data_IF_810516781947
#
_entry.id   IF_810516781947
#
_cell.length_a   1.000
_cell.length_b   1.000
_cell.length_c   1.000
_cell.angle_alpha   90.00
_cell.angle_beta   90.00
_cell.angle_gamma   90.00
#
_symmetry.space_group_name_H-M   'P 1'
#
loop_
_entity.id
_entity.type
_entity.pdbx_description
1 polymer ?
#
# COMPACT_ATOMS: atom_id res chain seq x y z
N UNK A 1 -9.27 2.14 -8.31
CA UNK A 1 -9.62 0.56 -7.32
C UNK A 1 -10.87 0.43 -6.45
N UNK A 2 -11.50 -0.65 -6.64
CA UNK A 2 -12.49 -1.23 -5.67
C UNK A 2 -12.20 -2.44 -5.44
N UNK A 3 -12.46 -2.24 -3.82
CA UNK A 3 -11.91 -3.40 -2.84
C UNK A 3 -13.59 -3.74 -1.96
N UNK A 4 -14.04 -4.83 -2.07
CA UNK A 4 -14.81 -5.25 -1.10
C UNK A 4 -15.09 -7.08 -0.89
N UNK A 5 -15.69 -7.78 0.07
CA UNK A 5 -15.93 -8.82 0.10
C UNK A 5 -17.27 -8.68 -0.78
N UNK A 6 -17.24 -9.20 -1.80
CA UNK A 6 -18.29 -9.55 -3.41
C UNK A 6 -18.86 -10.72 -2.92
N UNK A 7 -18.75 -11.45 -2.05
CA UNK A 7 -19.87 -12.73 -1.91
C UNK A 7 -19.80 -13.64 -3.11
N UNK A 8 -18.90 -13.58 -4.23
CA UNK A 8 -19.13 -14.19 -5.33
C UNK A 8 -18.26 -14.60 -5.29
N UNK A 9 -17.93 -15.96 -6.59
CA UNK A 9 -16.21 -16.25 -6.98
C UNK A 9 -16.55 -16.05 -8.30
N UNK A 10 -15.03 -16.08 -9.47
CA UNK A 10 -15.38 -15.67 -10.73
C UNK A 10 -15.16 -16.97 -11.54
N UNK A 11 -14.31 -17.51 -10.85
CA UNK A 11 -14.06 -19.07 -11.54
C UNK A 11 -14.58 -20.50 -10.26
N UNK A 12 -14.81 -21.32 -10.79
CA UNK A 12 -15.06 -22.47 -10.30
C UNK A 12 -13.87 -22.84 -9.12
N UNK A 13 -12.67 -22.90 -9.80
CA UNK A 13 -11.66 -23.40 -9.26
C UNK A 13 -11.45 -22.26 -7.47
N UNK A 14 -11.94 -21.39 -7.53
CA UNK A 14 -11.90 -20.45 -6.25
C UNK A 14 -12.96 -20.63 -5.09
N UNK A 15 -13.39 -22.43 -5.31
CA UNK A 15 -13.92 -23.09 -4.21
C UNK A 15 -13.23 -24.26 -4.16
N UNK A 16 -13.58 -24.69 -3.01
CA UNK A 16 -13.66 -25.99 -2.05
C UNK A 16 -14.80 -26.37 -1.46
N UNK A 17 -15.74 -27.26 -1.64
CA UNK A 17 -16.50 -28.21 -0.61
C UNK A 17 -17.80 -27.11 -1.08
N UNK A 18 -18.37 -27.86 -0.37
CA UNK A 18 -19.94 -27.39 -0.19
C UNK A 18 -20.74 -27.57 -1.87
N UNK A 19 -22.22 -27.03 -1.99
CA UNK A 19 -23.16 -26.94 -3.01
C UNK A 19 -22.16 -26.58 -4.24
N UNK A 20 -22.68 -27.27 -5.69
CA UNK A 20 -21.95 -26.45 -6.62
C UNK A 20 -22.27 -25.16 -6.54
N UNK A 21 -21.43 -23.94 -7.56
CA UNK A 21 -21.58 -23.20 -7.57
C UNK A 21 -22.60 -22.31 -8.21
N UNK A 22 -23.83 -21.13 -7.98
CA UNK A 22 -24.45 -20.03 -8.80
C UNK A 22 -23.66 -19.52 -10.00
N UNK A 23 -23.58 -20.58 -11.03
CA UNK A 23 -23.02 -19.57 -12.24
C UNK A 23 -23.77 -18.96 -12.92
N UNK A 24 -24.57 -18.65 -12.79
CA UNK A 24 -25.46 -17.29 -13.23
C UNK A 24 -24.95 -16.27 -12.41
N UNK A 25 -25.08 -16.01 -11.06
CA UNK A 25 -24.39 -15.05 -10.66
C UNK A 25 -22.41 -14.71 -10.79
N UNK A 26 -21.90 -15.75 -11.21
CA UNK A 26 -20.33 -15.83 -11.59
C UNK A 26 -20.34 -15.54 -13.25
N UNK A 27 -21.52 -15.11 -13.65
CA UNK A 27 -21.83 -14.75 -15.00
C UNK A 27 -21.96 -13.16 -14.88
N UNK A 28 -23.15 -13.12 -13.92
CA UNK A 28 -23.23 -11.32 -13.85
C UNK A 28 -21.98 -10.50 -13.42
N UNK A 29 -21.11 -11.75 -12.35
CA UNK A 29 -20.42 -10.86 -11.85
C UNK A 29 -18.88 -10.42 -12.60
N UNK A 30 -18.91 -11.62 -13.37
CA UNK A 30 -17.70 -11.13 -14.51
C UNK A 30 -18.09 -10.45 -15.54
N UNK A 31 -19.42 -10.02 -15.86
CA UNK A 31 -19.90 -9.34 -16.54
C UNK A 31 -19.86 -7.89 -16.18
N UNK A 32 -20.23 -7.57 -14.78
CA UNK A 32 -19.90 -6.31 -13.84
C UNK A 32 -18.68 -5.75 -14.19
N UNK A 33 -17.39 -6.83 -13.76
CA UNK A 33 -16.05 -6.40 -14.12
C UNK A 33 -15.93 -5.78 -15.17
N UNK A 34 -16.31 -6.45 -16.21
CA UNK A 34 -15.84 -6.60 -17.96
C UNK A 34 -16.29 -5.11 -17.86
N UNK A 35 -17.82 -4.71 -17.69
CA UNK A 35 -18.27 -3.35 -18.28
C UNK A 35 -18.18 -2.34 -17.46
N UNK A 36 -17.73 -3.03 -16.35
CA UNK A 36 -16.96 -1.32 -15.24
C UNK A 36 -15.71 -1.31 -15.99
N UNK A 37 -14.83 -1.80 -16.82
CA UNK A 37 -13.18 -1.99 -17.15
C UNK A 37 -12.92 -2.14 -16.01
N UNK A 38 -12.99 -3.38 -15.27
CA UNK A 38 -12.40 -3.12 -14.09
C UNK A 38 -11.40 -4.62 -14.25
N UNK A 39 -10.21 -4.74 -13.83
CA UNK A 39 -9.03 -6.03 -13.65
C UNK A 39 -9.03 -6.71 -12.66
N UNK A 40 -8.85 -7.90 -12.40
CA UNK A 40 -7.93 -8.63 -11.15
C UNK A 40 -6.87 -8.72 -11.56
N UNK A 41 -5.91 -7.74 -11.20
CA UNK A 41 -4.58 -8.24 -11.37
C UNK A 41 -3.61 -9.14 -11.14
N UNK A 42 -4.36 -10.29 -9.72
CA UNK A 42 -3.73 -11.80 -9.48
C UNK A 42 -3.68 -11.41 -8.08
N UNK A 43 -3.07 -12.10 -7.32
CA UNK A 43 -2.62 -12.21 -5.72
C UNK A 43 -1.60 -13.04 -5.55
N UNK A 44 -0.63 -13.29 -4.67
CA UNK A 44 0.41 -13.55 -4.15
C UNK A 44 -0.40 -14.53 -2.67
N UNK A 45 0.16 -15.51 -1.98
CA UNK A 45 -0.29 -16.32 -0.76
C UNK A 45 -1.48 -17.20 -1.45
N UNK A 46 -2.23 -17.34 -0.26
CA UNK A 46 -3.48 -18.54 -0.29
C UNK A 46 -4.49 -17.60 -1.30
N UNK A 47 -5.00 -19.13 -2.08
CA UNK A 47 -6.02 -18.93 -3.18
C UNK A 47 -7.44 -18.26 -2.54
N UNK A 48 -7.69 -18.65 -1.59
CA UNK A 48 -8.69 -18.62 -0.67
C UNK A 48 -8.70 -17.44 0.40
N UNK A 49 -9.81 -16.64 0.30
CA UNK A 49 -9.97 -15.27 1.71
C UNK A 49 -10.92 -16.16 2.43
N UNK A 50 -12.01 -16.57 2.08
CA UNK A 50 -13.12 -16.92 3.21
C UNK A 50 -12.82 -18.60 3.18
N UNK A 51 -12.99 -19.28 4.86
CA UNK A 51 -13.29 -20.25 4.95
C UNK A 51 -14.17 -20.12 6.19
N UNK A 52 -15.14 -21.31 6.35
CA UNK A 52 -15.99 -22.05 7.25
C UNK A 52 -16.12 -23.71 7.08
N UNK A 53 -14.90 -24.33 8.41
CA UNK A 53 -14.84 -25.58 7.86
C UNK A 53 -14.35 -26.30 6.93
N UNK A 54 -15.00 -27.27 6.12
CA UNK A 54 -14.63 -27.67 4.89
C UNK A 54 -14.41 -26.99 3.66
N UNK A 55 -15.42 -25.76 3.78
CA UNK A 55 -15.65 -24.77 2.70
C UNK A 55 -14.31 -23.43 2.41
N UNK A 56 -13.98 -23.32 1.60
CA UNK A 56 -12.83 -22.68 1.19
C UNK A 56 -13.72 -21.59 -0.24
N UNK A 57 -13.52 -20.74 0.10
CA UNK A 57 -13.62 -19.50 -1.17
C UNK A 57 -12.77 -18.07 -1.30
N UNK A 58 -12.58 -18.03 -2.97
CA UNK A 58 -11.74 -16.51 -2.52
C UNK A 58 -12.94 -15.23 -2.63
N UNK A 59 -13.46 -14.55 -2.19
CA UNK A 59 -15.08 -13.66 -2.00
C UNK A 59 -14.69 -12.26 -2.21
N UNK A 60 -13.38 -11.88 -1.09
CA UNK A 60 -12.92 -10.62 -0.88
C UNK A 60 -12.01 -10.12 -2.72
N UNK A 61 -12.02 -9.18 -3.07
CA UNK A 61 -10.85 -8.74 -4.06
C UNK A 61 -10.80 -7.02 -3.93
N UNK A 62 -9.58 -7.29 -4.91
CA UNK A 62 -9.08 -5.61 -5.15
C UNK A 62 -9.39 -5.75 -6.69
N UNK A 63 -9.78 -4.61 -7.33
CA UNK A 63 -10.32 -4.68 -9.00
C UNK A 63 -9.91 -3.26 -9.18
N UNK A 64 -9.10 -3.42 -10.28
CA UNK A 64 -8.42 -1.94 -10.97
C UNK A 64 -8.46 -1.31 -12.38
N UNK A 65 -9.18 -0.15 -12.66
CA UNK A 65 -9.13 0.06 -13.81
C UNK A 65 -8.18 0.61 -14.73
N UNK A 66 -7.48 0.45 -16.22
CA UNK A 66 -6.48 0.88 -16.87
C UNK A 66 -5.77 2.10 -16.03
N UNK A 67 -6.63 3.64 -15.84
CA UNK A 67 -5.64 4.15 -15.00
C UNK A 67 -5.33 4.07 -13.97
N UNK A 68 -5.21 3.20 -13.01
CA UNK A 68 -5.14 3.02 -11.82
C UNK A 68 -3.72 2.15 -12.51
N UNK A 69 -3.67 1.18 -12.82
CA UNK A 69 -2.45 0.24 -13.08
C UNK A 69 -1.56 0.46 -14.25
N UNK A 70 -1.66 1.74 -14.99
CA UNK A 70 -0.65 2.94 -15.74
C UNK A 70 -0.23 3.64 -15.05
N UNK A 71 -0.54 3.90 -13.59
CA UNK A 71 0.12 4.90 -12.64
C UNK A 71 0.44 3.81 -11.83
N UNK A 72 0.14 3.28 -11.32
CA UNK A 72 0.53 1.96 -10.24
C UNK A 72 1.26 0.86 -11.22
N UNK A 73 1.79 0.68 -11.74
CA UNK A 73 2.38 -0.33 -12.33
C UNK A 73 3.17 -1.68 -11.34
N UNK A 74 3.83 -1.28 -10.30
CA UNK A 74 4.43 -2.08 -9.01
C UNK A 74 3.29 -2.27 -8.27
N UNK A 75 1.61 -2.53 -8.54
CA UNK A 75 0.68 -2.95 -7.72
C UNK A 75 0.66 -4.48 -7.79
N UNK A 76 0.61 -4.82 -6.55
CA UNK A 76 0.40 -6.62 -6.21
C UNK A 76 0.05 -6.45 -5.61
N UNK A 77 -0.99 -7.35 -5.15
CA UNK A 77 -2.06 -7.45 -3.43
C UNK A 77 -1.36 -9.33 -3.14
N UNK A 78 -1.46 -9.43 -1.86
CA UNK A 78 -0.86 -10.35 -0.85
C UNK A 78 -1.82 -10.95 -0.32
N UNK A 79 -2.43 -12.11 0.06
CA UNK A 79 -3.46 -12.41 1.07
C UNK A 79 -2.97 -13.07 2.63
N UNK A 80 -3.09 -12.02 3.13
CA UNK A 80 -2.42 -12.11 4.46
C UNK A 80 -3.17 -13.32 5.20
N UNK A 81 -2.23 -14.20 6.06
CA UNK A 81 -2.44 -15.34 6.97
C UNK A 81 -4.19 -14.97 7.78
N UNK A 82 -4.99 -15.35 7.80
CA UNK A 82 -6.41 -15.40 8.45
C UNK A 82 -5.73 -16.16 9.90
N UNK A 83 -6.21 -14.96 11.08
CA UNK A 83 -6.29 -15.39 12.38
C UNK A 83 -7.11 -15.66 12.47
N UNK A 84 -8.29 -14.71 13.52
CA UNK A 84 -9.45 -14.77 14.01
C UNK A 84 -10.68 -14.80 13.22
N UNK A 85 -10.89 -14.26 12.49
CA UNK A 85 -12.21 -14.06 11.15
C UNK A 85 -11.85 -15.09 10.32
N UNK A 86 -13.20 -15.37 9.76
CA UNK A 86 -13.54 -16.82 8.55
C UNK A 86 -12.83 -15.70 7.97
N UNK A 87 -12.46 -14.20 6.80
CA UNK A 87 -12.04 -13.97 5.83
C UNK A 87 -10.29 -13.58 5.97
N UNK A 88 -9.84 -13.83 5.19
CA UNK A 88 -8.25 -13.47 5.01
C UNK A 88 -8.21 -11.91 4.88
N UNK A 89 -7.37 -10.97 5.26
CA UNK A 89 -7.09 -9.72 5.00
C UNK A 89 -6.18 -9.77 3.83
N UNK A 90 -6.36 -8.72 2.91
CA UNK A 90 -5.52 -8.37 1.29
C UNK A 90 -5.32 -7.24 1.58
N UNK A 91 -3.87 -6.87 1.35
CA UNK A 91 -2.66 -6.27 1.04
C UNK A 91 -2.56 -5.61 0.09
N UNK A 92 -2.64 -4.39 -0.01
CA UNK A 92 -2.49 -3.91 -1.86
C UNK A 92 -1.03 -2.99 -1.22
N UNK A 93 -0.24 -3.38 -1.81
CA UNK A 93 1.12 -2.99 -2.03
C UNK A 93 1.65 -2.22 -3.08
N UNK A 94 1.45 -1.08 -3.58
CA UNK A 94 1.82 -0.13 -4.38
C UNK A 94 3.45 0.55 -4.38
N UNK A 95 4.25 0.23 -4.82
CA UNK A 95 5.32 0.63 -5.02
C UNK A 95 5.39 1.55 -5.87
N UNK A 96 5.19 2.71 -5.59
CA UNK A 96 5.20 4.03 -5.97
C UNK A 96 6.78 4.49 -5.60
N UNK A 97 7.81 3.78 -6.42
CA UNK A 97 9.19 4.69 -6.09
C UNK A 97 8.83 6.49 -6.38
N UNK A 98 7.81 6.99 -6.72
CA UNK A 98 8.14 8.44 -6.81
C UNK A 98 7.37 9.27 -5.95
N UNK A 99 6.47 8.29 -4.56
CA UNK A 99 6.19 9.42 -3.81
C UNK A 99 7.38 9.86 -3.13
N UNK A 100 8.47 11.21 -3.41
CA UNK A 100 8.96 11.75 -2.47
C UNK A 100 7.72 12.23 -1.82
N UNK A 101 7.11 12.25 -0.92
CA UNK A 101 6.28 12.05 0.19
C UNK A 101 7.18 13.34 0.86
N UNK A 102 7.14 14.66 0.41
CA UNK A 102 8.03 15.59 1.32
C UNK A 102 7.37 15.18 3.18
N UNK A 103 7.83 14.54 3.63
CA UNK A 103 7.93 14.36 4.58
C UNK A 103 7.94 15.54 5.58
N UNK A 104 6.74 16.34 6.39
CA UNK A 104 7.33 17.73 7.20
C UNK A 104 8.52 17.23 8.22
N UNK A 105 9.28 18.65 8.31
CA UNK A 105 10.09 18.34 9.68
C UNK A 105 9.02 18.42 10.44
N UNK A 106 9.54 17.29 11.35
CA UNK A 106 8.43 17.09 12.96
C UNK A 106 9.52 17.70 13.93
N UNK A 107 9.66 18.49 15.08
CA UNK A 107 10.16 18.65 16.20
C UNK A 107 9.79 17.60 17.18
N UNK A 108 10.53 17.11 17.94
CA UNK A 108 10.22 16.18 18.67
C UNK A 108 10.66 17.07 20.28
N UNK A 109 10.01 17.24 21.25
CA UNK A 109 10.41 17.95 22.21
C UNK A 109 11.63 17.32 23.22
N UNK A 110 11.40 16.08 22.88
CA UNK A 110 12.66 15.12 23.21
C UNK A 110 14.12 15.29 23.33
N UNK A 111 14.00 16.04 21.78
CA UNK A 111 15.44 16.20 21.98
C UNK A 111 16.05 17.35 22.69
N UNK A 112 15.30 18.22 22.70
CA UNK A 112 15.91 19.13 24.12
C UNK A 112 16.58 18.58 25.61
N UNK A 113 15.98 17.72 25.66
CA UNK A 113 17.07 16.74 26.26
C UNK A 113 18.25 16.41 26.73
N UNK A 114 18.73 15.98 25.56
CA UNK A 114 19.92 15.83 24.91
C UNK A 114 20.83 16.86 25.14
N UNK A 115 21.72 17.09 25.87
CA UNK A 115 22.56 17.81 26.16
C UNK A 115 23.54 18.54 24.79
N UNK A 116 23.52 17.39 23.73
CA UNK A 116 24.35 18.18 22.87
C UNK A 116 23.18 18.22 21.42
N UNK A 117 21.95 18.52 21.94
CA UNK A 117 21.43 19.08 20.65
C UNK A 117 21.69 20.47 19.72
N UNK A 118 21.76 21.43 20.83
CA UNK A 118 22.52 22.72 20.43
C UNK A 118 23.86 22.35 19.54
N UNK A 119 24.40 22.18 19.85
CA UNK A 119 26.07 21.63 19.21
C UNK A 119 25.13 20.64 17.59
N UNK A 120 24.67 20.08 17.88
CA UNK A 120 23.97 19.17 16.47
C UNK A 120 23.08 19.79 15.25
N UNK A 121 22.07 20.58 16.14
CA UNK A 121 21.89 21.94 15.38
C UNK A 121 22.81 22.89 14.67
N UNK A 122 23.65 23.10 15.46
CA UNK A 122 24.71 24.43 15.08
C UNK A 122 25.75 23.67 13.63
N UNK A 123 26.53 22.61 13.85
CA UNK A 123 27.21 22.06 13.55
C UNK A 123 26.56 21.71 11.67
N UNK A 124 24.98 21.09 11.92
CA UNK A 124 24.00 21.25 10.56
C UNK A 124 24.20 22.39 10.11
N UNK A 125 23.88 23.51 10.94
CA UNK A 125 23.57 25.14 10.40
C UNK A 125 24.75 24.94 9.42
N UNK A 126 25.86 25.12 10.12
CA UNK A 126 27.11 26.04 9.56
C UNK A 126 27.46 24.89 8.24
N UNK A 127 26.99 23.59 8.05
CA UNK A 127 27.76 22.20 6.89
C UNK A 127 27.27 22.87 5.48
N UNK A 128 28.29 22.96 5.00
CA UNK A 128 27.63 23.12 3.21
C UNK A 128 26.32 21.82 2.88
N UNK A 129 26.38 22.85 1.63
CA UNK A 129 25.08 21.81 0.77
C UNK A 129 25.80 21.25 -0.22
N UNK A 130 26.04 19.98 -0.26
CA UNK A 130 27.33 19.35 -1.85
C UNK A 130 25.33 18.92 -2.49
N UNK A 131 25.85 19.13 -3.74
CA UNK A 131 26.70 19.51 -4.60
C UNK A 131 26.44 20.67 -5.18
N UNK A 132 25.44 21.77 -4.20
CA UNK A 132 24.79 22.73 -4.46
C UNK A 132 25.12 23.96 -3.78
N UNK A 133 26.03 24.52 -4.58
CA UNK A 133 26.13 25.76 -3.46
C UNK A 133 26.04 27.42 -3.62
N UNK A 134 24.92 27.09 -5.04
CA UNK A 134 24.08 27.71 -5.42
C UNK A 134 22.27 27.89 -5.29
N UNK A 135 22.05 26.74 -4.04
CA UNK A 135 20.94 26.94 -3.80
C UNK A 135 20.54 27.82 -2.79
N UNK A 136 19.30 28.76 -2.66
CA UNK A 136 18.78 29.48 -1.89
C UNK A 136 17.45 29.40 -0.82
N UNK A 137 17.17 30.46 -0.71
CA UNK A 137 15.81 31.00 0.35
C UNK A 137 15.25 29.10 0.71
N UNK A 138 14.36 28.98 0.49
CA UNK A 138 13.40 27.73 1.33
C UNK A 138 13.87 26.45 0.96
N UNK A 139 14.52 26.63 -0.23
CA UNK A 139 15.38 25.35 -1.03
C UNK A 139 16.49 24.95 0.07
N UNK A 140 17.26 25.83 0.25
CA UNK A 140 18.81 26.07 1.37
C UNK A 140 18.01 25.42 2.68
N UNK A 141 16.94 26.03 3.13
CA UNK A 141 15.91 25.73 4.64
C UNK A 141 15.70 24.31 4.40
N UNK A 142 14.98 23.59 3.37
CA UNK A 142 14.89 22.76 3.44
C UNK A 142 15.55 21.44 3.38
N UNK A 143 16.44 21.69 2.70
CA UNK A 143 17.58 20.99 2.93
C UNK A 143 18.55 20.03 3.80
N UNK A 144 18.82 22.13 4.75
CA UNK A 144 19.24 21.80 5.92
C UNK A 144 18.76 20.88 6.99
N UNK A 145 16.97 21.46 7.23
CA UNK A 145 16.02 19.95 7.69
C UNK A 145 16.02 18.61 7.86
N UNK A 146 15.83 18.73 6.28
CA UNK A 146 16.43 17.46 5.71
C UNK A 146 17.31 16.41 6.17
N UNK A 147 18.89 17.21 6.20
CA UNK A 147 19.91 16.62 6.54
C UNK A 147 19.70 17.01 8.13
N UNK A 148 19.17 17.46 8.96
CA UNK A 148 19.14 18.21 10.48
C UNK A 148 18.17 16.47 10.83
N UNK A 149 17.26 16.52 10.43
CA UNK A 149 16.31 14.94 10.53
C UNK A 149 17.06 14.06 10.87
N UNK A 150 17.82 13.32 10.06
CA UNK A 150 18.87 12.68 9.63
C UNK A 150 20.35 12.42 11.32
N UNK A 151 20.68 13.50 11.58
CA UNK A 151 21.18 13.54 12.80
C UNK A 151 20.52 13.00 14.05
N UNK A 152 19.06 13.70 13.83
CA UNK A 152 18.12 13.32 15.54
C UNK A 152 17.26 12.09 15.29
N UNK A 153 17.14 11.34 14.56
CA UNK A 153 16.97 10.17 14.20
C UNK A 153 17.97 9.07 14.31
#
# INVERSE_FOLDING_TARGET
MVCWDFNCITNVSERIGGKPPNFHAMEDFNDMIFSCNLHDIGFLGNGFTWNKGTMWKRLDRILFNDQWISSFQNTHIEHLTRTLSDHSPLLANMNNTSINTFQPFRFLNMWLLDDNFDNIVKSNWEAPLFPFDNVCGMTKFWFKLKRLKQKLA
#
